data_IF_731061195772
#
_entry.id   IF_731061195772
#
_cell.length_a   1.000
_cell.length_b   1.000
_cell.length_c   1.000
_cell.angle_alpha   90.00
_cell.angle_beta   90.00
_cell.angle_gamma   90.00
#
_symmetry.space_group_name_H-M   'P 1'
#
loop_
_entity.id
_entity.type
_entity.pdbx_description
1 polymer ?
#
# COMPACT_ATOMS: atom_id res chain seq x y z
N UNK A 1 40.29 32.16 -0.99
CA UNK A 1 40.23 30.80 -0.83
C UNK A 1 39.06 30.36 0.25
N UNK A 2 38.04 30.29 -0.50
CA UNK A 2 36.99 30.13 0.31
C UNK A 2 37.03 28.69 -0.40
N UNK A 3 36.48 27.09 1.02
CA UNK A 3 36.24 26.15 1.24
C UNK A 3 34.71 26.53 1.00
N UNK A 4 34.31 25.52 -0.06
CA UNK A 4 32.82 24.99 -0.30
C UNK A 4 32.90 23.77 0.68
N UNK A 5 32.36 23.91 1.72
CA UNK A 5 31.59 22.83 2.41
C UNK A 5 30.72 22.35 1.55
N UNK A 6 30.82 21.03 0.70
CA UNK A 6 29.95 20.33 0.46
C UNK A 6 29.54 19.59 1.86
N UNK A 7 28.41 19.67 2.13
CA UNK A 7 27.83 19.13 3.60
C UNK A 7 27.35 17.85 2.86
N UNK A 8 27.54 16.54 2.89
CA UNK A 8 27.39 15.18 2.51
C UNK A 8 26.14 15.29 3.17
N UNK A 9 24.86 15.47 3.05
CA UNK A 9 23.57 14.56 3.82
C UNK A 9 23.66 13.65 3.58
N UNK A 10 24.43 12.60 4.47
CA UNK A 10 24.73 11.10 4.48
C UNK A 10 23.10 11.03 5.48
N UNK A 11 21.84 10.74 4.85
CA UNK A 11 20.96 10.41 5.29
C UNK A 11 21.60 9.05 5.75
N UNK A 12 21.34 9.14 6.69
CA UNK A 12 21.55 7.91 7.79
C UNK A 12 20.12 6.93 7.43
N UNK A 13 19.92 5.88 6.27
CA UNK A 13 19.38 4.94 6.16
C UNK A 13 18.85 4.28 7.61
N UNK A 14 17.31 4.21 7.51
CA UNK A 14 17.21 4.11 9.20
C UNK A 14 16.87 2.34 7.94
N UNK A 15 18.00 2.03 8.50
CA UNK A 15 17.96 0.09 8.72
C UNK A 15 16.54 -0.08 9.84
N UNK A 16 15.37 -0.35 9.00
CA UNK A 16 14.31 -0.75 9.78
C UNK A 16 14.48 -2.61 9.46
N UNK A 17 15.31 -2.68 10.91
CA UNK A 17 15.24 -3.94 11.44
C UNK A 17 13.62 -4.00 11.59
N UNK A 18 13.30 -5.41 11.17
CA UNK A 18 12.16 -5.50 11.47
C UNK A 18 11.67 -5.86 12.83
N UNK A 19 10.86 -4.19 13.14
CA UNK A 19 10.04 -4.17 13.87
C UNK A 19 8.69 -4.93 13.48
N UNK A 20 8.42 -5.38 14.78
CA UNK A 20 7.09 -6.43 14.52
C UNK A 20 6.12 -4.92 14.90
N UNK A 21 5.53 -4.53 13.44
CA UNK A 21 4.52 -3.63 13.41
C UNK A 21 3.65 -4.13 14.56
N UNK A 22 3.44 -3.13 15.84
CA UNK A 22 2.47 -3.33 16.23
C UNK A 22 1.09 -3.52 15.22
N UNK A 23 0.34 -4.68 15.85
CA UNK A 23 -0.87 -5.16 14.59
C UNK A 23 -1.78 -4.51 14.64
N UNK A 24 -1.98 -2.96 15.15
CA UNK A 24 -2.70 -2.13 15.18
C UNK A 24 -2.58 -1.20 13.87
N UNK A 25 -1.53 -1.41 13.24
CA UNK A 25 -0.76 -0.39 12.24
C UNK A 25 -1.13 -1.28 10.43
N UNK A 26 -1.08 -2.72 11.10
CA UNK A 26 -1.43 -3.63 9.77
C UNK A 26 -2.64 -3.73 9.04
N UNK A 27 -2.56 -2.74 7.73
CA UNK A 27 -3.61 -2.88 7.01
C UNK A 27 -4.50 -4.34 6.52
N UNK A 28 -3.78 -5.42 7.10
CA UNK A 28 -4.33 -6.72 6.35
C UNK A 28 -5.29 -7.12 7.64
N UNK A 29 -4.97 -6.81 9.16
CA UNK A 29 -5.51 -7.08 9.75
C UNK A 29 -6.81 -6.27 9.85
N UNK A 30 -7.82 -7.55 10.84
CA UNK A 30 -9.29 -6.89 10.57
C UNK A 30 -9.76 -7.78 11.95
N UNK A 31 -10.48 -6.36 13.37
CA UNK A 31 -11.02 -7.11 14.30
C UNK A 31 -12.60 -6.59 13.66
N UNK A 32 -12.96 -8.17 14.88
CA UNK A 32 -14.38 -8.41 14.84
C UNK A 32 -14.92 -8.68 15.54
N UNK A 33 -15.38 -7.67 16.20
CA UNK A 33 -15.18 -7.45 18.05
C UNK A 33 -13.98 -8.05 18.43
N UNK A 34 -13.94 -8.60 19.09
CA UNK A 34 -12.66 -9.34 20.28
C UNK A 34 -11.94 -9.83 19.24
N UNK A 35 -12.23 -10.69 18.13
CA UNK A 35 -11.50 -11.14 17.26
C UNK A 35 -11.04 -10.85 16.12
N UNK A 36 -9.97 -11.12 15.79
CA UNK A 36 -8.61 -10.95 14.58
C UNK A 36 -8.31 -12.07 13.57
N UNK A 37 -8.95 -11.32 12.21
CA UNK A 37 -8.47 -11.61 10.94
C UNK A 37 -7.47 -11.41 9.98
N UNK A 38 -6.47 -12.07 9.77
CA UNK A 38 -5.71 -11.63 8.86
C UNK A 38 -5.63 -12.02 7.87
N UNK A 39 -5.39 -11.08 6.37
CA UNK A 39 -6.14 -11.13 5.24
C UNK A 39 -5.25 -10.83 4.08
N UNK A 40 -4.93 -11.89 3.44
CA UNK A 40 -3.38 -11.75 2.59
C UNK A 40 -4.10 -12.45 1.01
N UNK A 41 -3.20 -11.43 -0.16
CA UNK A 41 -3.34 -11.88 -1.43
C UNK A 41 -2.36 -12.65 -1.90
N UNK A 42 -1.86 -13.14 -2.98
CA UNK A 42 -0.84 -13.76 -3.77
C UNK A 42 -0.68 -14.02 -5.13
N UNK A 43 0.06 -13.46 -5.40
CA UNK A 43 0.45 -13.72 -7.04
C UNK A 43 1.70 -14.72 -7.54
N UNK A 44 1.67 -15.70 -7.15
CA UNK A 44 3.20 -16.45 -7.03
C UNK A 44 3.42 -16.78 -8.87
N UNK A 45 2.44 -16.60 -9.88
CA UNK A 45 3.11 -16.33 -10.78
C UNK A 45 3.70 -14.98 -11.54
N UNK A 46 3.63 -13.61 -10.62
CA UNK A 46 4.48 -12.49 -10.76
C UNK A 46 5.66 -12.20 -9.95
N UNK A 47 5.68 -12.94 -8.57
CA UNK A 47 6.21 -12.28 -7.20
C UNK A 47 6.32 -13.83 -6.12
N UNK A 48 7.04 -14.57 -5.89
CA UNK A 48 6.90 -16.12 -5.19
C UNK A 48 6.85 -15.51 -4.09
N UNK A 49 7.33 -14.00 -3.54
CA UNK A 49 7.15 -13.89 -2.13
C UNK A 49 5.99 -12.69 -1.79
N UNK A 50 5.42 -12.09 -2.57
CA UNK A 50 4.86 -10.75 -2.73
C UNK A 50 3.24 -11.13 -1.78
N UNK A 51 3.28 -10.48 -1.00
CA UNK A 51 1.89 -10.46 0.07
C UNK A 51 1.28 -9.12 -0.27
N UNK A 52 0.11 -9.35 -0.47
CA UNK A 52 -0.79 -8.34 -1.10
C UNK A 52 -2.22 -7.74 0.37
N UNK A 53 -2.25 -6.81 0.22
CA UNK A 53 -3.98 -7.05 1.23
C UNK A 53 -4.85 -5.73 0.87
N UNK A 54 -4.37 -4.97 0.21
CA UNK A 54 -4.73 -3.55 -0.44
C UNK A 54 -4.75 -3.64 -2.03
N UNK A 55 -3.62 -3.42 -2.54
CA UNK A 55 -3.17 -3.41 -3.93
C UNK A 55 -2.70 -3.83 -4.47
N UNK A 56 -3.30 -5.22 -5.45
CA UNK A 56 -2.23 -6.00 -6.20
C UNK A 56 -1.87 -5.29 -7.69
N UNK A 57 -0.76 -6.18 -7.87
CA UNK A 57 -0.03 -4.82 -8.60
C UNK A 57 -0.44 -5.65 -10.40
N UNK A 58 -1.03 -6.32 -10.28
CA UNK A 58 -1.14 -6.95 -11.71
C UNK A 58 -2.39 -7.95 -11.89
N UNK A 59 -3.11 -8.12 -12.96
CA UNK A 59 -4.39 -8.80 -12.91
C UNK A 59 -3.95 -10.21 -13.07
N UNK A 60 -4.95 -11.20 -13.22
CA UNK A 60 -4.32 -12.50 -12.87
C UNK A 60 -5.32 -13.44 -12.23
N UNK A 61 -4.62 -14.73 -11.64
CA UNK A 61 -4.90 -15.63 -11.21
C UNK A 61 -4.36 -15.11 -9.74
N UNK A 62 -5.38 -15.33 -8.30
CA UNK A 62 -4.74 -14.48 -7.27
C UNK A 62 -5.36 -15.64 -6.16
N UNK A 63 -4.29 -15.41 -5.27
CA UNK A 63 -4.86 -17.00 -4.31
C UNK A 63 -4.94 -15.91 -2.80
N UNK A 64 -6.32 -15.75 -1.95
CA UNK A 64 -6.66 -15.56 -1.31
C UNK A 64 -6.91 -15.56 0.02
N UNK A 65 -6.41 -15.76 0.89
CA UNK A 65 -5.88 -16.52 2.07
C UNK A 65 -6.35 -15.45 3.40
N UNK A 66 -6.91 -16.57 4.35
CA UNK A 66 -7.81 -15.62 5.21
C UNK A 66 -7.30 -16.37 6.62
N UNK A 67 -6.44 -15.92 7.64
CA UNK A 67 -5.65 -16.31 9.07
C UNK A 67 -6.53 -16.06 9.66
N UNK A 68 -7.01 -17.17 10.35
CA UNK A 68 -8.19 -17.19 11.78
C UNK A 68 -7.13 -17.43 13.15
N UNK A 69 -6.81 -15.95 13.07
CA UNK A 69 -5.66 -16.06 14.22
C UNK A 69 -6.42 -16.51 16.05
N UNK A 70 -7.52 -16.20 15.78
CA UNK A 70 -8.08 -16.71 16.95
C UNK A 70 -8.74 -18.21 16.98
N UNK A 71 -8.57 -19.33 17.87
CA UNK A 71 -8.69 -20.59 17.77
C UNK A 71 -10.04 -20.71 17.63
N UNK A 72 -11.34 -20.00 18.28
CA UNK A 72 -12.51 -19.71 18.46
C UNK A 72 -13.26 -19.79 16.69
N UNK A 73 -12.26 -18.84 16.03
CA UNK A 73 -13.00 -19.07 14.53
C UNK A 73 -13.36 -20.32 13.63
N UNK A 74 -11.80 -21.37 14.30
CA UNK A 74 -11.48 -22.34 13.33
C UNK A 74 -13.08 -23.54 13.48
N UNK A 75 -13.42 -23.48 14.56
CA UNK A 75 -14.58 -24.06 14.77
C UNK A 75 -16.08 -23.64 14.33
N UNK A 76 -15.79 -22.33 13.43
CA UNK A 76 -17.15 -21.36 12.93
C UNK A 76 -16.82 -21.84 11.53
N UNK A 77 -18.31 -21.83 10.83
CA UNK A 77 -18.61 -22.04 9.19
C UNK A 77 -18.41 -20.58 9.33
N UNK A 78 -16.71 -19.96 8.75
CA UNK A 78 -16.83 -19.25 7.92
C UNK A 78 -16.48 -19.27 6.48
N UNK A 79 -17.12 -17.73 5.67
CA UNK A 79 -17.38 -18.11 4.21
C UNK A 79 -16.57 -16.55 3.89
N UNK A 80 -16.26 -16.59 2.15
CA UNK A 80 -15.73 -15.47 1.76
C UNK A 80 -16.15 -15.38 0.72
N UNK A 81 -17.13 -14.17 0.19
CA UNK A 81 -16.96 -13.73 -1.60
C UNK A 81 -16.72 -12.65 -1.73
N UNK A 82 -16.11 -12.58 -3.19
CA UNK A 82 -15.13 -11.46 -3.57
C UNK A 82 -16.19 -10.78 -4.87
N UNK A 83 -16.86 -9.58 -4.46
CA UNK A 83 -17.65 -8.59 -5.09
C UNK A 83 -16.77 -7.89 -6.43
N UNK A 84 -16.83 -7.55 -7.52
CA UNK A 84 -15.97 -6.39 -8.27
C UNK A 84 -17.33 -5.03 -7.71
N UNK A 85 -16.48 -4.10 -7.08
CA UNK A 85 -16.83 -3.00 -6.68
C UNK A 85 -16.74 -2.79 -5.66
N UNK A 86 -16.62 -1.38 -5.41
CA UNK A 86 -15.99 -0.59 -3.79
C UNK A 86 -16.77 -1.35 -2.36
N UNK A 87 -17.98 -2.36 -2.87
CA UNK A 87 -18.20 -2.39 -1.66
C UNK A 87 -19.89 -1.26 -1.35
N UNK A 88 -19.95 -0.33 -1.93
CA UNK A 88 -20.89 0.94 -1.45
C UNK A 88 -22.07 0.31 -1.94
N UNK A 89 -22.03 -0.34 -3.17
CA UNK A 89 -23.26 -0.41 -3.59
C UNK A 89 -23.68 -1.98 -3.86
N UNK A 90 -23.78 -2.81 -2.62
CA UNK A 90 -23.75 -4.76 -2.48
C UNK A 90 -24.97 -4.72 -3.44
N UNK A 91 -25.89 -4.27 -4.36
CA UNK A 91 -26.98 -4.47 -5.22
C UNK A 91 -26.40 -4.42 -6.48
N UNK A 92 -25.59 -3.42 -6.71
CA UNK A 92 -24.80 -3.45 -8.14
C UNK A 92 -23.76 -4.30 -8.39
N UNK A 93 -22.93 -4.83 -7.36
CA UNK A 93 -21.61 -5.42 -7.20
C UNK A 93 -22.03 -6.71 -7.95
N UNK A 94 -20.95 -6.90 -9.11
CA UNK A 94 -20.89 -8.11 -9.29
C UNK A 94 -19.90 -9.31 -8.35
N UNK A 95 -20.79 -10.43 -8.01
CA UNK A 95 -20.04 -11.82 -7.42
C UNK A 95 -19.31 -12.26 -8.65
N UNK A 96 -17.89 -12.71 -8.45
CA UNK A 96 -16.98 -13.26 -8.78
C UNK A 96 -16.44 -13.97 -8.36
N UNK A 97 -16.12 -14.74 -7.15
CA UNK A 97 -16.08 -15.30 -6.26
C UNK A 97 -16.75 -15.62 -5.14
N UNK A 98 -17.21 -17.03 -4.83
CA UNK A 98 -18.28 -17.27 -3.54
C UNK A 98 -17.92 -18.28 -2.70
N UNK A 99 -16.85 -18.51 -1.48
CA UNK A 99 -16.38 -19.31 -1.14
C UNK A 99 -17.38 -19.74 0.23
N UNK A 100 -18.41 -20.85 -0.30
CA UNK A 100 -18.78 -21.52 0.97
C UNK A 100 -18.96 -21.42 2.46
N UNK A 101 -19.46 -20.95 3.28
CA UNK A 101 -19.37 -21.16 5.27
C UNK A 101 -18.71 -22.36 4.99
N UNK A 102 -17.10 -22.78 5.91
CA UNK A 102 -17.46 -23.92 6.08
C UNK A 102 -16.34 -24.05 7.61
N UNK A 103 -15.87 -25.12 8.07
CA UNK A 103 -14.91 -24.61 9.42
C UNK A 103 -13.49 -25.16 8.69
N UNK A 104 -12.53 -24.82 9.36
CA UNK A 104 -11.41 -24.37 8.82
C UNK A 104 -10.49 -25.03 10.23
N UNK A 105 -10.49 -25.52 10.40
CA UNK A 105 -9.60 -26.56 11.97
C UNK A 105 -8.23 -26.23 11.93
N UNK A 106 -7.69 -26.04 10.73
CA UNK A 106 -6.15 -25.71 10.63
C UNK A 106 -5.50 -24.10 10.46
N UNK A 107 -7.25 -23.24 10.30
CA UNK A 107 -6.97 -22.00 10.74
C UNK A 107 -6.91 -21.23 9.61
N UNK A 108 -7.13 -21.51 8.48
CA UNK A 108 -6.87 -21.34 7.15
C UNK A 108 -7.77 -21.08 6.20
N UNK A 109 -8.52 -20.06 5.78
CA UNK A 109 -9.51 -20.37 4.39
C UNK A 109 -8.93 -19.95 3.37
N UNK A 110 -8.89 -20.24 2.03
CA UNK A 110 -7.90 -20.19 1.13
C UNK A 110 -9.42 -20.50 -0.46
N UNK A 111 -8.50 -19.45 -0.92
CA UNK A 111 -9.84 -19.05 -2.19
C UNK A 111 -8.56 -18.93 -3.54
N UNK A 112 -9.02 -19.13 -4.78
CA UNK A 112 -8.19 -19.14 -5.87
C UNK A 112 -9.27 -18.25 -6.79
N UNK A 113 -8.96 -17.28 -7.24
CA UNK A 113 -9.88 -16.18 -8.10
C UNK A 113 -8.99 -15.40 -9.00
N UNK A 114 -9.80 -15.65 -10.29
CA UNK A 114 -9.07 -14.51 -11.55
C UNK A 114 -9.52 -13.19 -10.80
N UNK A 115 -8.39 -12.34 -11.16
CA UNK A 115 -9.28 -10.60 -11.00
C UNK A 115 -8.49 -9.97 -12.20
N UNK A 116 -9.51 -9.20 -13.33
CA UNK A 116 -9.22 -8.38 -13.80
C UNK A 116 -8.72 -6.91 -13.63
N UNK A 117 -8.07 -5.97 -13.78
CA UNK A 117 -7.76 -4.66 -13.51
C UNK A 117 -9.18 -3.95 -13.38
N UNK A 118 -9.10 -3.43 -12.12
CA UNK A 118 -10.52 -3.13 -10.87
C UNK A 118 -10.63 -3.07 -9.47
N UNK A 119 -11.21 -2.78 -9.15
CA UNK A 119 -12.06 -2.60 -7.75
C UNK A 119 -12.62 -3.67 -7.27
N UNK A 120 -12.05 -4.29 -6.00
CA UNK A 120 -12.85 -5.51 -5.51
C UNK A 120 -13.29 -5.56 -4.40
N UNK A 121 -14.37 -5.98 -3.41
CA UNK A 121 -14.26 -6.51 -2.01
C UNK A 121 -14.76 -7.44 -1.54
N UNK A 122 -13.65 -7.88 -0.98
CA UNK A 122 -13.36 -9.32 -0.28
C UNK A 122 -14.47 -9.26 1.15
N UNK A 123 -15.76 -9.94 1.20
CA UNK A 123 -16.56 -10.02 2.44
C UNK A 123 -16.39 -11.17 3.10
N UNK A 124 -15.86 -11.61 4.61
CA UNK A 124 -15.57 -12.57 5.01
C UNK A 124 -17.54 -12.66 5.88
N UNK A 125 -17.88 -13.74 6.13
CA UNK A 125 -19.13 -14.03 6.48
C UNK A 125 -18.50 -15.00 7.23
N UNK A 126 -19.44 -14.97 8.61
CA UNK A 126 -19.56 -16.21 9.61
C UNK A 126 -20.84 -16.28 9.78
N UNK A 127 -21.45 -17.62 10.11
CA UNK A 127 -22.99 -17.97 10.37
C UNK A 127 -23.49 -17.39 11.76
N UNK A 128 -23.00 -17.19 12.55
CA UNK A 128 -22.79 -16.89 14.17
C UNK A 128 -23.10 -15.65 14.03
N UNK A 129 -22.48 -14.47 13.45
CA UNK A 129 -22.16 -13.31 13.96
C UNK A 129 -23.46 -12.07 13.43
N UNK A 130 -24.34 -11.77 14.14
CA UNK A 130 -25.34 -10.73 13.34
C UNK A 130 -24.74 -10.23 12.74
N UNK A 131 -25.53 -9.94 11.62
CA UNK A 131 -25.07 -9.08 10.00
C UNK A 131 -24.76 -7.87 9.83
N UNK A 132 -24.27 -7.04 11.47
CA UNK A 132 -24.19 -5.60 11.44
C UNK A 132 -22.40 -5.35 10.70
N UNK A 133 -21.44 -5.85 11.03
CA UNK A 133 -20.16 -6.10 10.97
C UNK A 133 -19.37 -7.07 10.15
N UNK A 134 -19.91 -7.12 9.18
CA UNK A 134 -19.06 -8.02 8.52
C UNK A 134 -17.95 -7.69 8.02
N UNK A 135 -16.44 -8.17 8.09
CA UNK A 135 -15.06 -7.43 7.63
C UNK A 135 -15.46 -7.30 6.14
N UNK A 136 -14.31 -6.36 5.70
CA UNK A 136 -14.37 -6.47 4.21
C UNK A 136 -12.76 -5.80 4.02
N UNK A 137 -11.81 -6.34 3.25
CA UNK A 137 -11.45 -5.92 2.79
C UNK A 137 -11.32 -5.25 0.81
N UNK A 138 -11.03 -4.53 0.50
CA UNK A 138 -10.87 -3.02 -0.48
C UNK A 138 -9.95 -3.42 -1.27
N UNK A 139 -9.93 -4.36 -2.61
CA UNK A 139 -8.65 -4.75 -3.30
C UNK A 139 -8.64 -3.61 -4.28
N UNK A 140 -7.48 -3.09 -5.23
CA UNK A 140 -7.74 -2.16 -6.01
C UNK A 140 -6.62 -3.37 -7.08
N UNK A 141 -6.55 -3.63 -8.19
CA UNK A 141 -5.90 -4.83 -9.02
C UNK A 141 -5.67 -3.86 -10.06
N UNK A 142 -4.15 -3.57 -10.14
CA UNK A 142 -3.49 -3.06 -12.00
C UNK A 142 -4.02 -1.73 -11.60
N UNK A 143 -4.24 -1.00 -10.53
CA UNK A 143 -4.27 0.70 -10.34
C UNK A 143 -3.73 1.10 -10.13
N UNK A 144 -3.55 2.10 -10.96
CA UNK A 144 -2.40 3.28 -10.41
C UNK A 144 -2.89 4.07 -9.28
N UNK A 145 -2.39 4.09 -7.82
CA UNK A 145 -1.94 4.58 -7.27
C UNK A 145 -1.46 6.61 -6.94
N UNK A 146 -2.58 7.35 -7.78
CA UNK A 146 -2.68 8.59 -8.37
C UNK A 146 -1.38 9.63 -6.86
N UNK A 147 -2.66 8.87 -5.72
CA UNK A 147 -2.47 9.66 -4.25
C UNK A 147 -1.13 9.31 -4.16
N UNK A 148 -0.84 8.39 -4.00
CA UNK A 148 1.03 7.86 -3.62
C UNK A 148 1.90 8.65 -4.71
N UNK A 149 1.43 8.41 -6.12
CA UNK A 149 2.57 9.14 -7.36
C UNK A 149 2.92 10.56 -6.71
N UNK A 150 1.79 11.21 -6.50
CA UNK A 150 1.87 12.98 -6.47
C UNK A 150 2.54 12.77 -5.02
N UNK A 151 2.32 12.29 -3.82
CA UNK A 151 3.04 12.18 -2.50
C UNK A 151 4.61 11.60 -2.98
N UNK A 152 4.85 11.11 -3.66
CA UNK A 152 6.26 10.82 -4.11
C UNK A 152 7.21 11.91 -4.66
N UNK A 153 6.41 12.13 -5.67
CA UNK A 153 6.61 13.31 -6.95
C UNK A 153 6.95 15.19 -6.31
N UNK A 154 5.86 14.59 -5.05
CA UNK A 154 5.99 16.49 -4.54
C UNK A 154 7.36 16.76 -4.37
N UNK A 155 8.17 15.65 -3.49
CA UNK A 155 9.27 16.31 -2.28
C UNK A 155 10.35 17.03 -3.29
N UNK A 156 10.87 16.09 -4.38
CA UNK A 156 11.38 16.39 -5.15
C UNK A 156 11.42 17.63 -6.50
N UNK A 157 9.96 17.77 -6.83
CA UNK A 157 9.93 18.68 -7.50
C UNK A 157 9.80 20.00 -6.59
N UNK A 158 9.57 19.83 -5.74
CA UNK A 158 10.02 21.51 -4.91
C UNK A 158 11.15 21.41 -4.78
N UNK A 159 12.06 20.80 -4.37
CA UNK A 159 13.26 20.68 -4.45
C UNK A 159 14.10 21.05 -5.62
N UNK A 160 13.77 20.76 -7.05
CA UNK A 160 14.23 21.23 -8.20
C UNK A 160 13.65 22.70 -8.28
N UNK A 161 12.68 22.54 -7.78
CA UNK A 161 12.12 24.41 -8.27
C UNK A 161 13.11 25.46 -7.41
N UNK A 162 13.02 24.77 -6.13
CA UNK A 162 14.47 25.52 -5.15
C UNK A 162 15.28 25.93 -5.21
N UNK A 163 16.36 25.19 -6.30
CA UNK A 163 17.17 24.86 -6.99
C UNK A 163 17.56 26.15 -7.59
N UNK A 164 16.58 25.83 -8.73
CA UNK A 164 16.36 26.38 -10.24
C UNK A 164 16.18 27.88 -9.62
N UNK A 165 15.53 28.32 -8.54
CA UNK A 165 14.99 29.67 -7.82
C UNK A 165 16.50 30.25 -7.58
N UNK A 166 16.90 29.65 -6.70
CA UNK A 166 18.77 30.26 -6.18
C UNK A 166 19.37 30.23 -7.31
N UNK A 167 19.37 29.82 -8.38
CA UNK A 167 20.38 29.69 -9.13
C UNK A 167 20.14 30.59 -9.91
N UNK A 168 18.95 31.14 -10.04
CA UNK A 168 18.34 32.26 -11.01
C UNK A 168 18.69 33.77 -10.20
N UNK A 169 17.85 33.52 -8.96
CA UNK A 169 18.77 34.70 -8.37
C UNK A 169 20.09 35.31 -7.97
N UNK A 170 20.72 34.01 -8.53
CA UNK A 170 22.17 33.98 -7.97
C UNK A 170 22.79 34.70 -9.13
N UNK A 171 22.62 33.81 -10.44
CA UNK A 171 23.00 34.77 -11.68
C UNK A 171 22.43 35.74 -12.37
N UNK A 172 21.29 36.20 -11.92
CA UNK A 172 20.76 37.65 -11.83
C UNK A 172 21.24 38.80 -10.78
N UNK A 173 22.33 38.38 -9.99
CA UNK A 173 22.88 39.12 -8.56
C UNK A 173 23.84 40.18 -9.05
N UNK A 174 23.55 41.44 -8.97
CA UNK A 174 24.51 42.61 -9.30
C UNK A 174 26.22 42.05 -8.75
N UNK A 175 25.63 41.34 -7.74
CA UNK A 175 26.90 41.18 -6.74
C UNK A 175 28.05 39.64 -7.41
N UNK A 176 27.16 38.83 -8.04
CA UNK A 176 28.20 37.72 -8.87
C UNK A 176 28.47 38.60 -9.79
N UNK A 177 28.17 39.51 -10.76
CA UNK A 177 28.83 40.15 -11.54
C UNK A 177 29.51 40.85 -11.72
N UNK A 178 29.88 41.62 -10.57
CA UNK A 178 30.78 42.24 -10.14
C UNK A 178 32.26 41.37 -9.35
N UNK A 179 31.72 40.50 -8.80
CA UNK A 179 33.08 39.38 -8.58
C UNK A 179 33.88 39.11 -9.45
N UNK A 180 33.15 38.30 -10.82
CA UNK A 180 33.75 37.84 -12.14
C UNK A 180 34.33 39.19 -13.45
N UNK A 181 33.90 40.26 -12.96
CA UNK A 181 34.10 41.52 -13.34
C UNK A 181 35.62 41.77 -12.74
N UNK A 182 35.93 41.30 -11.43
CA UNK A 182 37.04 42.18 -10.79
C UNK A 182 38.37 40.79 -10.93
N UNK A 183 37.55 39.78 -11.22
CA UNK A 183 38.78 38.68 -11.43
C UNK A 183 39.54 38.79 -12.87
N UNK A 184 38.29 39.10 -13.83
CA UNK A 184 38.93 39.60 -14.96
C UNK A 184 40.05 40.44 -15.70
N UNK A 185 40.22 41.39 -14.41
CA UNK A 185 40.57 42.11 -14.57
C UNK A 185 41.94 42.41 -13.90
N UNK A 186 42.26 41.58 -13.41
CA UNK A 186 43.60 40.84 -12.36
C UNK A 186 44.43 40.25 -12.95
N UNK A 187 44.59 40.47 -14.30
CA UNK A 187 45.94 39.09 -14.81
C UNK A 187 46.45 40.41 -16.13
#
# INVERSE_FOLDING_TARGET
MVLIFLAALDNPGVASAHGTTSGEDDPCLRRVGERVLHFSAYQPQYELRGQYCTDIPKEGDTFLVVDLVDPELRNEPIGMRVTKGNGSNAAEDQIVADFRPSTHPDGVLRGEVRLDEGMYTVTISAEKQNLMKRPQYLLRVNMIDYQKLIRTMTGPAIGVLVVALIGYILIRSKWLRNWWAVRRTGN
#
